data_IF_064630278470
#
_entry.id   IF_064630278470
#
_cell.length_a   1.000
_cell.length_b   1.000
_cell.length_c   1.000
_cell.angle_alpha   90.00
_cell.angle_beta   90.00
_cell.angle_gamma   90.00
#
_symmetry.space_group_name_H-M   'P 1'
#
loop_
_entity.id
_entity.type
_entity.pdbx_description
1 polymer ?
#
# COMPACT_ATOMS: atom_id res chain seq x y z
N UNK A 1 -11.89 3.55 14.27
CA UNK A 1 -11.35 4.31 13.18
C UNK A 1 -10.52 3.93 11.84
N UNK A 2 -10.09 2.26 12.29
CA UNK A 2 -9.71 2.01 10.60
C UNK A 2 -10.56 1.65 9.99
N UNK A 3 -12.04 0.76 9.88
CA UNK A 3 -13.36 0.15 9.68
C UNK A 3 -13.63 1.47 8.67
N UNK A 4 -13.83 2.75 9.79
CA UNK A 4 -14.49 3.67 8.62
C UNK A 4 -14.01 4.15 7.27
N UNK A 5 -12.77 4.78 7.20
CA UNK A 5 -12.21 5.17 6.25
C UNK A 5 -11.52 3.97 5.49
N UNK A 6 -11.61 3.02 5.22
CA UNK A 6 -11.81 1.84 3.77
C UNK A 6 -13.17 1.52 3.49
N UNK A 7 -14.03 1.38 4.96
CA UNK A 7 -15.28 0.97 4.05
C UNK A 7 -16.09 2.56 3.37
N UNK A 8 -15.19 3.77 3.74
CA UNK A 8 -15.84 4.86 2.72
C UNK A 8 -14.96 5.10 1.40
N UNK A 9 -14.12 4.18 1.19
CA UNK A 9 -13.42 4.42 -0.23
C UNK A 9 -13.45 3.27 -0.92
N UNK A 10 -13.97 1.97 -0.11
CA UNK A 10 -14.74 1.47 -1.27
C UNK A 10 -16.50 1.31 -1.36
N UNK A 11 -17.14 2.01 -0.42
CA UNK A 11 -18.70 2.44 -0.99
C UNK A 11 -18.44 3.66 -2.27
N UNK A 12 -16.97 3.95 -2.58
CA UNK A 12 -16.70 4.89 -3.32
C UNK A 12 -16.74 4.21 -4.44
N UNK A 13 -16.10 3.28 -4.60
CA UNK A 13 -15.32 2.63 -5.18
C UNK A 13 -16.43 1.35 -5.79
N UNK A 14 -17.59 1.59 -5.17
CA UNK A 14 -18.76 1.30 -5.97
C UNK A 14 -19.74 1.81 -6.40
N UNK A 15 -19.67 3.01 -6.05
CA UNK A 15 -20.83 4.52 -6.18
C UNK A 15 -19.85 4.45 -8.05
N UNK A 16 -18.42 3.98 -8.52
CA UNK A 16 -17.91 4.77 -9.61
C UNK A 16 -17.85 3.67 -10.45
N UNK A 17 -18.29 2.53 -10.25
CA UNK A 17 -18.65 0.96 -10.82
C UNK A 17 -19.63 1.16 -11.86
N UNK A 18 -19.35 0.37 -12.54
CA UNK A 18 -20.59 -0.02 -13.84
C UNK A 18 -22.18 -0.17 -13.44
N UNK A 19 -22.34 -0.72 -12.47
CA UNK A 19 -23.87 -1.30 -11.41
C UNK A 19 -24.15 -0.01 -11.13
N UNK A 20 -23.95 0.76 -10.75
CA UNK A 20 -24.48 1.74 -10.37
C UNK A 20 -24.86 3.20 -10.83
N UNK A 21 -26.58 2.40 -11.31
CA UNK A 21 -26.92 3.78 -12.76
C UNK A 21 -28.04 4.08 -12.14
N UNK A 22 -28.17 4.44 -10.63
CA UNK A 22 -29.22 5.30 -10.03
C UNK A 22 -29.18 6.29 -10.20
N UNK A 23 -30.12 7.73 -9.96
CA UNK A 23 -29.80 8.91 -9.83
C UNK A 23 -29.22 9.94 -8.87
N UNK A 24 -27.98 10.48 -9.23
CA UNK A 24 -26.80 10.78 -8.38
C UNK A 24 -25.58 9.71 -8.24
N UNK A 25 -25.67 8.55 -8.95
CA UNK A 25 -24.71 7.52 -9.23
C UNK A 25 -23.86 8.22 -10.29
N UNK A 26 -22.19 7.96 -10.40
CA UNK A 26 -21.53 8.02 -11.27
C UNK A 26 -20.62 6.13 -12.37
N UNK A 27 -21.67 5.99 -12.17
CA UNK A 27 -21.19 4.65 -12.37
C UNK A 27 -20.44 4.77 -13.75
N UNK A 28 -18.76 3.61 -13.53
CA UNK A 28 -18.80 3.59 -15.24
C UNK A 28 -17.39 4.89 -14.92
N UNK A 29 -16.90 5.71 -14.30
CA UNK A 29 -16.06 6.63 -13.64
C UNK A 29 -14.52 5.59 -13.74
N UNK A 30 -14.73 3.99 -12.51
CA UNK A 30 -13.58 3.50 -12.51
C UNK A 30 -13.05 2.01 -13.81
N UNK A 31 -14.57 2.32 -15.14
CA UNK A 31 -13.63 1.80 -16.34
C UNK A 31 -13.43 2.91 -17.18
N UNK A 32 -13.15 3.83 -16.45
CA UNK A 32 -12.80 4.99 -17.92
C UNK A 32 -11.41 5.39 -16.96
N UNK A 33 -10.82 5.11 -16.10
CA UNK A 33 -9.86 5.45 -14.84
C UNK A 33 -8.45 4.41 -15.84
N UNK A 34 -7.60 5.57 -16.22
CA UNK A 34 -5.88 5.24 -16.21
C UNK A 34 -5.53 4.73 -15.14
N UNK A 35 -5.54 5.20 -13.94
CA UNK A 35 -4.60 4.92 -12.71
C UNK A 35 -4.91 5.02 -12.00
N UNK A 36 -5.06 4.58 -10.49
CA UNK A 36 -5.39 4.29 -8.99
C UNK A 36 -4.47 4.27 -8.16
N UNK A 37 -4.35 5.54 -7.87
CA UNK A 37 -3.83 5.85 -6.66
C UNK A 37 -3.75 5.35 -4.94
N UNK A 38 -2.64 4.66 -4.04
CA UNK A 38 -3.41 4.70 -3.03
C UNK A 38 -2.52 4.85 -1.60
N UNK A 39 -2.62 5.56 -0.63
CA UNK A 39 -1.44 5.35 0.55
C UNK A 39 -1.76 4.71 1.75
N UNK A 40 -1.37 3.78 2.68
CA UNK A 40 -1.97 3.23 3.98
C UNK A 40 -3.13 2.66 3.72
N UNK A 41 -4.02 2.89 4.58
CA UNK A 41 -5.37 2.63 4.42
C UNK A 41 -5.92 2.18 2.68
N UNK A 42 -5.48 3.04 2.12
CA UNK A 42 -5.77 2.80 0.66
C UNK A 42 -4.67 2.49 -0.08
N UNK A 43 -3.96 2.16 0.27
CA UNK A 43 -3.30 1.02 -0.39
C UNK A 43 -3.47 -0.63 -0.60
N UNK A 44 -4.04 -0.91 0.56
CA UNK A 44 -4.85 -2.10 0.71
C UNK A 44 -6.24 -2.45 0.06
N UNK A 45 -7.04 -0.85 -0.04
CA UNK A 45 -8.15 -1.00 -1.26
C UNK A 45 -7.73 -0.99 -2.37
N UNK A 46 -6.66 -0.65 -3.04
CA UNK A 46 -6.03 -0.82 -4.21
C UNK A 46 -5.53 -2.28 -4.49
N UNK A 47 -4.17 -2.84 -3.49
CA UNK A 47 -4.03 -3.83 -3.48
C UNK A 47 -5.07 -4.85 -3.77
N UNK A 48 -6.04 -4.78 -2.79
CA UNK A 48 -7.48 -6.03 -2.69
C UNK A 48 -7.66 -6.08 -4.18
N UNK A 49 -8.01 -5.32 -4.79
CA UNK A 49 -8.42 -5.01 -6.67
C UNK A 49 -7.55 -6.29 -7.32
N UNK A 50 -6.19 -6.08 -7.16
CA UNK A 50 -5.21 -6.89 -7.96
C UNK A 50 -5.04 -8.11 -7.23
N UNK A 51 -4.57 -8.66 -6.00
CA UNK A 51 -4.23 -9.47 -5.02
C UNK A 51 -5.32 -10.58 -5.34
N UNK A 52 -6.23 -11.03 -6.28
CA UNK A 52 -7.65 -11.54 -6.02
C UNK A 52 -8.09 -12.19 -7.22
N UNK A 53 -6.92 -12.33 -8.11
CA UNK A 53 -6.78 -12.47 -9.64
C UNK A 53 -8.11 -11.62 -10.54
N UNK A 54 -8.02 -10.32 -10.24
CA UNK A 54 -8.47 -9.33 -10.82
C UNK A 54 -9.95 -9.39 -10.52
N UNK A 55 -10.76 -9.45 -9.31
CA UNK A 55 -11.83 -9.74 -8.97
C UNK A 55 -12.44 -8.25 -9.14
N UNK A 56 -13.83 -7.96 -9.88
CA UNK A 56 -14.46 -6.43 -10.30
C UNK A 56 -14.85 -6.31 -8.50
N UNK A 57 -14.90 -5.16 -8.40
CA UNK A 57 -15.82 -4.15 -7.46
C UNK A 57 -16.72 -4.91 -6.61
N UNK A 58 -17.76 -4.85 -8.30
CA UNK A 58 -19.10 -5.81 -8.02
C UNK A 58 -19.41 -7.24 -7.68
N UNK A 59 -18.35 -7.91 -8.15
CA UNK A 59 -18.09 -9.25 -7.92
C UNK A 59 -17.46 -9.41 -6.46
N UNK A 60 -17.01 -8.43 -5.71
CA UNK A 60 -16.41 -8.95 -4.25
C UNK A 60 -17.56 -8.05 -3.28
N UNK A 61 -18.53 -7.49 -3.84
CA UNK A 61 -19.74 -6.77 -3.23
C UNK A 61 -21.05 -7.58 -3.31
N UNK A 62 -21.17 -8.27 -4.27
CA UNK A 62 -22.45 -9.28 -4.51
C UNK A 62 -22.42 -10.81 -5.18
N UNK A 63 -20.92 -11.30 -4.68
CA UNK A 63 -20.47 -11.99 -4.64
C UNK A 63 -21.00 -13.39 -4.14
N UNK A 64 -21.78 -13.95 -4.91
CA UNK A 64 -22.54 -15.25 -4.09
C UNK A 64 -21.34 -16.67 -4.09
N UNK A 65 -20.56 -16.50 -4.18
CA UNK A 65 -19.33 -17.57 -3.53
C UNK A 65 -18.78 -16.93 -2.38
N UNK A 66 -18.53 -17.74 -1.09
CA UNK A 66 -17.94 -17.63 -0.38
C UNK A 66 -17.52 -16.94 0.85
N UNK A 67 -16.16 -17.22 -0.46
CA UNK A 67 -14.70 -16.38 -0.17
C UNK A 67 -14.75 -14.93 -0.82
N UNK A 68 -15.38 -14.38 -1.98
CA UNK A 68 -15.40 -13.28 -2.69
C UNK A 68 -16.76 -12.25 -1.71
N UNK A 69 -17.66 -13.28 -1.29
CA UNK A 69 -18.74 -12.61 -0.26
C UNK A 69 -18.02 -12.20 0.89
N UNK A 70 -16.84 -12.80 1.43
CA UNK A 70 -16.20 -12.24 2.86
C UNK A 70 -15.34 -11.65 2.70
N UNK A 71 -14.90 -11.18 1.69
CA UNK A 71 -13.60 -10.48 1.47
C UNK A 71 -13.51 -8.92 2.04
N UNK A 72 -14.78 -8.16 1.60
CA UNK A 72 -15.02 -6.83 2.39
C UNK A 72 -15.94 -6.86 3.42
N UNK A 73 -15.57 -7.91 4.63
CA UNK A 73 -16.63 -7.54 5.45
C UNK A 73 -15.77 -6.57 6.90
N UNK A 74 -16.41 -5.40 6.76
CA UNK A 74 -15.84 -4.15 7.63
C UNK A 74 -16.86 -4.22 8.95
N UNK A 75 -17.72 -4.48 8.66
CA UNK A 75 -18.91 -4.69 9.76
C UNK A 75 -17.54 -4.99 11.03
N UNK A 76 -17.24 -6.05 11.32
CA UNK A 76 -16.18 -6.67 12.16
C UNK A 76 -14.82 -5.89 12.37
N UNK A 77 -14.34 -5.78 13.33
CA UNK A 77 -12.80 -4.95 13.78
C UNK A 77 -12.01 -5.60 12.84
N UNK A 78 -10.73 -5.46 12.23
CA UNK A 78 -9.37 -6.57 11.84
C UNK A 78 -9.10 -7.25 12.51
N UNK A 79 -9.21 -6.34 14.30
CA UNK A 79 -8.37 -7.40 15.39
C UNK A 79 -9.51 -8.43 15.31
N UNK A 80 -11.08 -8.56 15.58
CA UNK A 80 -11.77 -9.66 16.22
C UNK A 80 -11.90 -10.73 14.49
N UNK A 81 -11.88 -10.25 13.70
CA UNK A 81 -12.54 -10.86 12.49
C UNK A 81 -13.86 -10.85 12.18
N UNK A 82 -14.23 -11.81 11.04
CA UNK A 82 -15.54 -12.55 11.01
C UNK A 82 -15.99 -13.10 12.68
N UNK A 83 -17.59 -12.49 12.69
CA UNK A 83 -17.73 -13.52 13.85
C UNK A 83 -18.04 -15.46 13.54
N UNK A 84 -18.02 -15.78 12.25
CA UNK A 84 -18.09 -16.77 11.56
C UNK A 84 -16.21 -17.56 11.45
N UNK A 85 -15.57 -17.11 11.70
CA UNK A 85 -14.11 -17.31 11.46
C UNK A 85 -13.20 -17.22 13.24
N UNK A 86 -13.06 -18.46 13.66
CA UNK A 86 -12.10 -18.02 14.76
C UNK A 86 -11.20 -17.22 14.26
N UNK A 87 -10.77 -16.12 15.10
CA UNK A 87 -9.01 -15.14 15.17
C UNK A 87 -7.94 -15.59 14.56
N UNK A 88 -8.07 -17.10 15.18
CA UNK A 88 -6.69 -17.50 14.52
C UNK A 88 -6.75 -18.25 13.01
N UNK A 89 -8.21 -18.65 12.29
CA UNK A 89 -7.99 -19.03 11.01
C UNK A 89 -8.14 -17.95 10.61
N UNK A 90 -9.11 -16.97 10.63
CA UNK A 90 -9.18 -15.66 9.85
C UNK A 90 -7.49 -14.75 9.42
N UNK A 91 -6.63 -14.59 10.53
CA UNK A 91 -5.27 -14.61 10.50
C UNK A 91 -4.29 -15.17 9.53
N UNK A 92 -4.87 -16.64 9.79
CA UNK A 92 -4.04 -17.60 8.91
C UNK A 92 -4.31 -17.59 7.56
N UNK A 93 -5.78 -17.47 6.81
CA UNK A 93 -5.85 -17.18 5.55
C UNK A 93 -5.29 -15.62 5.36
N UNK A 94 -5.37 -15.08 5.80
CA UNK A 94 -4.53 -13.63 5.82
C UNK A 94 -3.70 -13.51 5.29
N UNK A 95 -2.93 -13.75 6.14
CA UNK A 95 -1.45 -14.11 5.83
C UNK A 95 -1.30 -15.59 4.71
N UNK A 96 -1.81 -16.51 4.70
CA UNK A 96 -1.63 -17.47 3.44
C UNK A 96 -2.15 -16.87 1.80
N UNK A 97 -2.82 -15.72 2.43
CA UNK A 97 -3.05 -15.40 0.79
C UNK A 97 -2.47 -13.68 0.18
N UNK A 98 -1.89 -12.99 1.41
CA UNK A 98 -0.88 -12.22 0.94
C UNK A 98 0.43 -12.68 0.80
N UNK A 99 0.76 -13.88 0.91
CA UNK A 99 2.37 -14.40 0.68
C UNK A 99 2.00 -15.08 -0.40
N UNK A 100 0.60 -15.24 -1.31
CA UNK A 100 1.10 -16.01 -2.35
C UNK A 100 1.61 -14.88 -3.93
N UNK A 101 1.13 -13.89 -3.82
CA UNK A 101 0.94 -12.77 -4.54
C UNK A 101 2.44 -11.79 -4.43
N UNK A 102 3.09 -11.23 -5.42
CA UNK A 102 4.35 -10.31 -5.58
C UNK A 102 3.51 -8.92 -6.79
N UNK A 103 3.76 -8.05 -5.72
CA UNK A 103 3.16 -6.94 -6.89
C UNK A 103 3.80 -6.39 -8.07
N UNK A 104 4.56 -7.01 -8.48
CA UNK A 104 5.65 -7.31 -9.87
C UNK A 104 4.10 -8.53 -10.56
N UNK A 105 4.23 -9.19 -9.96
CA UNK A 105 2.77 -9.96 -10.87
C UNK A 105 1.73 -9.55 -11.43
N UNK A 106 1.27 -8.50 -10.88
CA UNK A 106 0.21 -7.52 -11.09
C UNK A 106 0.17 -7.80 -13.07
N UNK A 107 2.18 -7.38 -13.47
CA UNK A 107 2.57 -7.20 -14.42
C UNK A 107 1.96 -7.98 -15.83
N UNK A 108 1.54 -9.19 -15.40
CA UNK A 108 1.34 -10.85 -15.81
C UNK A 108 0.17 -11.12 -16.10
N UNK A 109 -0.86 -10.24 -15.29
CA UNK A 109 -2.00 -10.58 -14.74
C UNK A 109 -2.82 -10.55 -16.47
N UNK A 110 -3.69 -11.19 -17.05
CA UNK A 110 -4.40 -11.18 -18.33
C UNK A 110 -5.39 -10.15 -18.33
N UNK A 111 -5.96 -9.83 -17.57
CA UNK A 111 -7.05 -8.58 -17.28
C UNK A 111 -6.65 -6.83 -17.31
N UNK A 112 -5.14 -7.39 -16.79
CA UNK A 112 -4.55 -6.11 -16.31
C UNK A 112 -3.68 -5.61 -18.03
N UNK A 113 -2.73 -6.79 -18.26
CA UNK A 113 -2.31 -6.56 -19.73
C UNK A 113 -3.59 -6.72 -20.53
N UNK A 114 -4.52 -6.33 -20.78
CA UNK A 114 -5.44 -6.33 -21.72
C UNK A 114 -6.14 -4.70 -21.65
N UNK A 115 -5.57 -3.94 -20.49
CA UNK A 115 -6.07 -3.07 -20.42
C UNK A 115 -7.34 -2.42 -19.51
N UNK A 116 -7.71 -3.60 -19.00
CA UNK A 116 -9.17 -3.69 -18.22
C UNK A 116 -9.15 -3.40 -16.50
N UNK A 117 -8.05 -2.86 -16.41
CA UNK A 117 -7.95 -2.19 -14.66
C UNK A 117 -7.04 -1.48 -14.75
N UNK A 118 -7.35 0.10 -13.88
CA UNK A 118 -6.46 0.70 -13.73
C UNK A 118 -4.72 0.89 -13.33
N UNK A 119 -3.95 1.06 -13.64
CA UNK A 119 -2.64 0.95 -13.42
C UNK A 119 -2.87 1.30 -11.71
N UNK A 120 -2.11 0.49 -11.14
CA UNK A 120 -2.57 0.24 -9.29
C UNK A 120 -1.15 1.14 -9.26
N UNK A 121 -1.15 1.82 -8.51
CA UNK A 121 -0.61 3.13 -7.64
C UNK A 121 0.32 3.12 -6.62
N UNK A 122 1.16 2.75 -5.59
CA UNK A 122 0.96 2.68 -3.95
C UNK A 122 2.19 3.73 -3.42
N UNK A 123 2.04 4.22 -2.47
CA UNK A 123 2.79 5.76 -2.34
C UNK A 123 3.34 5.07 -0.79
N UNK A 124 4.75 5.07 -0.30
CA UNK A 124 5.32 5.17 0.67
C UNK A 124 6.21 6.84 0.62
N UNK A 125 6.84 7.28 1.66
CA UNK A 125 7.68 8.16 2.10
C UNK A 125 9.14 7.73 2.88
N UNK A 126 9.98 7.83 2.41
CA UNK A 126 11.73 8.01 3.07
C UNK A 126 11.61 8.21 3.91
N UNK A 127 12.09 7.31 4.64
CA UNK A 127 12.83 8.28 6.30
C UNK A 127 14.57 7.93 5.74
N UNK A 128 15.08 9.61 6.47
CA UNK A 128 16.40 9.19 6.22
C UNK A 128 16.70 8.49 7.51
N UNK A 129 17.92 7.23 7.53
CA UNK A 129 18.10 6.45 9.48
C UNK A 129 19.13 7.74 9.91
N UNK A 130 18.23 7.22 11.11
CA UNK A 130 18.43 8.30 12.58
C UNK A 130 17.87 9.92 12.39
N UNK A 131 16.61 9.89 11.63
CA UNK A 131 15.68 10.53 11.99
C UNK A 131 14.80 10.81 12.72
N UNK A 132 14.31 10.98 13.18
CA UNK A 132 12.51 10.78 13.84
C UNK A 132 11.10 11.23 13.34
N UNK A 133 11.48 12.22 12.82
CA UNK A 133 10.73 13.42 12.20
C UNK A 133 10.42 13.12 10.22
N UNK A 134 9.47 13.04 10.07
CA UNK A 134 9.24 12.84 8.62
C UNK A 134 9.65 14.42 8.12
N UNK A 135 9.80 14.54 7.31
CA UNK A 135 9.98 16.02 6.73
C UNK A 135 8.59 16.65 5.58
N UNK A 136 8.67 17.63 5.60
CA UNK A 136 7.16 17.60 4.45
C UNK A 136 7.40 17.00 2.83
N UNK A 137 8.93 17.86 2.71
CA UNK A 137 10.09 17.45 1.43
C UNK A 137 10.78 15.97 1.53
N UNK A 138 10.04 14.90 2.83
CA UNK A 138 10.70 13.53 2.36
C UNK A 138 10.14 13.23 0.88
N UNK A 139 11.48 12.37 0.87
CA UNK A 139 11.01 11.62 -0.95
C UNK A 139 10.03 10.56 -0.78
N UNK A 140 8.91 11.13 -2.20
CA UNK A 140 7.89 10.19 -2.09
C UNK A 140 8.23 8.88 -3.06
N UNK A 141 8.14 8.08 -2.49
CA UNK A 141 8.41 6.78 -2.93
C UNK A 141 7.01 6.02 -3.45
N UNK A 142 7.03 5.41 -4.95
CA UNK A 142 5.99 5.38 -5.71
C UNK A 142 6.43 3.48 -5.90
N UNK A 143 5.71 2.68 -5.72
CA UNK A 143 5.58 0.81 -6.47
C UNK A 143 4.08 1.14 -7.18
N UNK A 144 5.01 0.52 -8.68
CA UNK A 144 3.81 0.23 -9.25
C UNK A 144 4.15 -1.30 -9.83
N UNK A 145 3.19 -2.28 -10.86
CA UNK A 145 4.01 -3.52 -11.37
C UNK A 145 5.32 -4.09 -11.81
N UNK A 146 6.03 -2.65 -12.17
CA UNK A 146 7.07 -2.86 -12.99
C UNK A 146 8.16 -2.17 -12.01
N UNK A 147 7.98 -1.23 -11.36
CA UNK A 147 9.52 -0.57 -10.62
C UNK A 147 8.89 -0.07 -9.58
N UNK A 148 9.61 0.01 -8.59
CA UNK A 148 9.62 1.54 -7.29
C UNK A 148 10.72 2.28 -7.49
N UNK A 149 10.10 3.25 -6.89
CA UNK A 149 11.43 4.72 -7.31
C UNK A 149 10.35 6.01 -6.99
N UNK A 150 11.17 6.87 -6.87
CA UNK A 150 10.80 8.71 -7.22
C UNK A 150 10.79 9.23 -8.61
N UNK A 151 9.90 10.02 -8.65
CA UNK A 151 10.46 11.11 -9.29
C UNK A 151 11.18 12.64 -8.93
N UNK A 152 11.27 12.64 -7.10
CA UNK A 152 11.50 13.48 -7.00
C UNK A 152 13.46 13.92 -6.93
N UNK A 153 13.29 15.24 -7.63
CA UNK A 153 14.83 15.49 -7.49
C UNK A 153 15.91 14.54 -6.76
N UNK A 154 15.99 14.50 -5.54
CA UNK A 154 16.76 13.58 -4.83
C UNK A 154 16.54 12.09 -5.01
N UNK A 155 16.14 11.67 -5.64
CA UNK A 155 16.55 10.52 -5.92
C UNK A 155 16.56 10.29 -7.38
N UNK A 156 15.01 10.81 -8.44
CA UNK A 156 15.22 10.13 -9.75
C UNK A 156 15.55 9.50 -10.12
N UNK A 157 14.78 8.42 -9.73
CA UNK A 157 15.19 7.20 -10.03
C UNK A 157 14.03 5.92 -9.74
N UNK A 158 13.90 4.80 -10.91
CA UNK A 158 13.47 3.57 -10.54
C UNK A 158 14.03 2.63 -10.84
N UNK A 159 14.10 1.35 -9.86
CA UNK A 159 14.19 0.21 -9.79
C UNK A 159 13.27 -1.11 -10.30
N UNK A 160 13.47 -2.37 -10.73
CA UNK A 160 12.39 -3.38 -11.39
C UNK A 160 12.27 -3.64 -10.04
N UNK A 161 11.36 -3.66 -9.73
CA UNK A 161 10.88 -3.87 -8.36
C UNK A 161 10.94 -5.44 -8.52
N UNK A 162 10.62 -6.10 -9.19
CA UNK A 162 10.85 -7.82 -9.05
C UNK A 162 12.05 -8.17 -8.78
N UNK A 163 13.25 -7.19 -8.98
CA UNK A 163 14.35 -7.40 -8.41
C UNK A 163 15.26 -6.98 -7.37
N UNK A 164 14.23 -5.86 -6.80
CA UNK A 164 14.85 -5.00 -5.40
C UNK A 164 15.78 -5.41 -4.74
N UNK A 165 15.33 -7.24 -4.19
CA UNK A 165 16.22 -7.99 -3.43
C UNK A 165 17.75 -8.22 -3.73
N UNK A 166 18.08 -7.84 -5.17
CA UNK A 166 19.60 -8.00 -5.60
C UNK A 166 19.85 -6.54 -5.08
N UNK A 167 21.66 -7.14 -4.90
CA UNK A 167 23.06 -6.37 -4.23
C UNK A 167 22.63 -5.06 -5.46
N UNK A 168 22.15 -4.45 -5.73
CA UNK A 168 22.19 -3.15 -6.44
C UNK A 168 23.63 -2.15 -6.49
N UNK A 169 24.09 -1.44 -7.05
CA UNK A 169 25.71 -0.57 -7.00
C UNK A 169 25.06 0.28 -8.45
N UNK A 170 25.43 1.70 -8.02
CA UNK A 170 25.45 2.89 -8.57
C UNK A 170 24.31 2.47 -9.85
N UNK A 171 23.36 1.94 -9.56
CA UNK A 171 22.05 1.79 -10.42
C UNK A 171 22.02 0.47 -11.18
N UNK A 172 23.17 -0.66 -10.76
CA UNK A 172 23.72 -1.81 -11.79
C UNK A 172 23.71 -3.39 -10.87
N UNK A 173 23.46 -4.42 -11.23
CA UNK A 173 23.09 -5.53 -10.67
C UNK A 173 24.64 -5.75 -11.60
N UNK A 174 25.60 -6.36 -10.86
CA UNK A 174 26.97 -6.67 -11.03
C UNK A 174 26.82 -8.11 -12.22
N UNK A 175 27.67 -8.33 -12.82
CA UNK A 175 27.35 -9.23 -14.55
C UNK A 175 27.62 -10.77 -13.36
N UNK A 176 28.27 -10.87 -12.89
CA UNK A 176 27.95 -12.24 -11.53
C UNK A 176 27.21 -12.17 -10.30
N UNK A 177 26.59 -11.08 -10.10
CA UNK A 177 25.64 -10.88 -9.20
C UNK A 177 24.34 -11.53 -9.54
N UNK A 178 23.73 -11.95 -8.55
CA UNK A 178 22.41 -12.81 -8.06
C UNK A 178 21.23 -12.08 -8.09
N UNK A 179 20.50 -12.04 -9.46
CA UNK A 179 18.89 -11.51 -9.36
C UNK A 179 17.92 -12.36 -8.24
N UNK A 180 17.23 -11.52 -6.93
CA UNK A 180 16.91 -11.87 -6.39
C UNK A 180 15.60 -11.45 -6.49
N UNK A 181 14.07 -11.93 -6.58
CA UNK A 181 13.33 -11.93 -6.87
C UNK A 181 12.10 -12.29 -5.11
N UNK A 182 10.81 -11.50 -5.15
CA UNK A 182 10.09 -12.13 -4.55
C UNK A 182 10.30 -11.12 -3.07
N UNK A 183 11.05 -10.02 -2.91
CA UNK A 183 11.38 -9.30 -2.13
C UNK A 183 9.92 -8.42 -2.00
N UNK A 184 9.23 -8.18 -3.23
CA UNK A 184 7.84 -7.09 -3.41
C UNK A 184 6.23 -7.66 -3.38
N UNK A 185 6.47 -8.67 -2.34
CA UNK A 185 5.15 -9.56 -1.68
C UNK A 185 4.05 -8.53 -1.61
N UNK A 186 3.10 -8.64 -2.22
CA UNK A 186 2.05 -7.68 -2.27
C UNK A 186 1.54 -7.33 -0.84
N UNK A 187 1.89 -7.78 0.28
CA UNK A 187 1.42 -7.51 1.60
C UNK A 187 2.42 -6.81 2.48
N UNK A 188 3.75 -7.09 1.86
CA UNK A 188 4.68 -6.09 2.18
C UNK A 188 4.36 -4.72 1.38
N UNK A 189 4.40 -4.73 0.10
CA UNK A 189 4.30 -3.42 -0.77
C UNK A 189 2.80 -2.50 0.14
N UNK A 190 1.90 -3.02 0.42
CA UNK A 190 0.35 -2.56 1.18
C UNK A 190 1.00 -2.29 2.74
N UNK A 191 2.15 -3.49 3.25
CA UNK A 191 1.77 -3.18 4.68
C UNK A 191 3.42 -1.58 5.09
N UNK A 192 3.78 -1.15 4.09
CA UNK A 192 4.80 -0.71 3.89
C UNK A 192 4.59 0.80 3.65
N UNK A 193 3.23 1.13 2.86
CA UNK A 193 2.42 2.10 2.85
C UNK A 193 1.59 2.39 4.22
N UNK A 194 1.61 1.37 4.83
CA UNK A 194 0.65 1.74 5.54
C UNK A 194 1.42 1.09 6.86
N UNK A 195 2.59 1.50 6.98
CA UNK A 195 3.84 0.91 8.58
C UNK A 195 2.75 1.60 9.70
N UNK A 196 2.19 3.01 9.67
CA UNK A 196 1.32 3.01 11.42
C UNK A 196 0.67 2.56 11.65
N UNK A 197 0.04 1.14 11.25
CA UNK A 197 -0.58 0.06 11.27
C UNK A 197 0.21 -0.66 12.39
N UNK A 198 1.36 -0.67 12.58
CA UNK A 198 2.06 -1.09 13.26
C UNK A 198 1.64 -0.65 14.97
N UNK A 199 1.28 0.54 15.55
CA UNK A 199 0.49 0.78 16.18
C UNK A 199 -0.40 0.25 16.77
N UNK A 200 -1.20 -0.29 15.79
CA UNK A 200 -2.42 -1.41 15.64
C UNK A 200 -2.61 -2.53 16.60
N UNK A 201 -1.20 -2.94 15.77
CA UNK A 201 -0.69 -4.40 16.04
C UNK A 201 -0.44 -4.24 17.87
N UNK A 202 -0.71 -3.19 18.61
CA UNK A 202 0.37 -2.83 19.60
C UNK A 202 -1.13 -2.91 20.53
N UNK A 203 -1.97 -3.19 20.07
CA UNK A 203 -3.57 -2.88 20.31
C UNK A 203 -4.24 -4.51 20.35
N UNK A 204 -3.77 -5.32 19.53
CA UNK A 204 -3.78 -6.80 19.22
C UNK A 204 -3.27 -7.59 20.23
N UNK A 205 -1.97 -7.15 21.31
CA UNK A 205 -1.68 -7.41 22.32
C UNK A 205 -2.22 -7.34 23.26
N UNK A 206 -3.17 -6.24 23.30
CA UNK A 206 -4.10 -6.17 24.51
C UNK A 206 -5.19 -6.78 24.55
N UNK A 207 -5.45 -7.28 23.39
CA UNK A 207 -6.84 -8.23 23.50
C UNK A 207 -6.62 -9.61 23.72
N UNK A 208 -8.29 -9.76 24.35
CA UNK A 208 -8.00 -11.00 25.02
C UNK A 208 -8.13 -11.77 23.96
N UNK A 209 -7.58 -13.66 24.29
CA UNK A 209 -8.05 -14.79 23.14
C UNK A 209 -6.86 -14.04 21.88
N UNK A 210 -5.88 -13.71 22.06
CA UNK A 210 -5.11 -13.95 20.92
C UNK A 210 -4.40 -14.97 20.53
N UNK A 211 -4.15 -15.46 19.13
CA UNK A 211 -3.66 -16.56 19.16
C UNK A 211 -2.03 -17.09 19.34
N UNK A 212 -2.15 -18.16 20.05
CA UNK A 212 -0.21 -17.74 20.20
C UNK A 212 0.96 -17.64 18.96
N UNK A 213 0.44 -18.51 17.77
CA UNK A 213 1.56 -18.15 17.14
C UNK A 213 1.60 -16.66 16.28
N UNK A 214 -0.06 -15.63 16.26
CA UNK A 214 0.37 -14.39 15.97
C UNK A 214 1.07 -13.52 17.69
N UNK A 215 0.90 -14.16 18.22
CA UNK A 215 1.64 -13.02 19.00
C UNK A 215 3.00 -13.56 19.41
N UNK A 216 3.23 -14.89 19.29
CA UNK A 216 4.75 -15.29 18.88
C UNK A 216 5.05 -14.20 17.57
N UNK A 217 4.39 -13.93 16.22
CA UNK A 217 4.96 -13.51 15.03
C UNK A 217 5.24 -12.28 15.79
N UNK A 218 3.84 -11.12 16.33
CA UNK A 218 4.75 -10.05 16.75
C UNK A 218 5.27 -10.05 17.99
N UNK A 219 5.33 -10.81 18.82
CA UNK A 219 6.93 -10.73 19.71
C UNK A 219 7.90 -10.70 19.27
N UNK A 220 8.26 -11.77 18.50
CA UNK A 220 9.77 -11.94 17.69
C UNK A 220 9.91 -10.84 16.91
N UNK A 221 8.98 -9.83 16.02
CA UNK A 221 9.13 -8.93 15.11
C UNK A 221 9.15 -7.34 16.46
N UNK A 222 8.74 -7.60 17.21
CA UNK A 222 8.95 -6.54 18.34
C UNK A 222 10.00 -6.66 19.31
N UNK A 223 10.26 -7.75 19.26
CA UNK A 223 11.48 -8.23 20.36
C UNK A 223 13.18 -7.30 19.30
N UNK A 224 13.08 -7.63 18.21
CA UNK A 224 14.13 -7.26 17.28
C UNK A 224 13.88 -5.69 17.31
N UNK A 225 12.71 -5.18 17.10
CA UNK A 225 12.39 -3.68 16.83
C UNK A 225 12.34 -2.77 17.61
N UNK A 226 13.15 -1.94 18.18
CA UNK A 226 13.08 -0.89 19.26
C UNK A 226 11.84 -0.25 18.89
N UNK A 227 11.31 0.23 20.01
CA UNK A 227 10.07 1.65 20.15
C UNK A 227 10.02 2.51 19.04
N UNK A 228 10.98 2.85 18.93
CA UNK A 228 11.65 4.24 17.97
C UNK A 228 11.60 3.36 16.03
N UNK A 229 11.73 2.51 15.84
CA UNK A 229 11.75 1.67 14.55
C UNK A 229 10.41 0.92 14.09
N UNK A 230 9.10 1.43 15.56
CA UNK A 230 8.12 0.39 15.11
C UNK A 230 7.68 0.85 13.90
N UNK A 231 7.31 2.44 13.08
CA UNK A 231 6.79 2.25 11.90
C UNK A 231 7.67 2.33 10.94
N UNK A 232 8.34 1.32 10.55
CA UNK A 232 9.35 1.94 9.48
C UNK A 232 9.58 0.71 9.06
N UNK A 233 9.55 0.39 7.24
CA UNK A 233 9.51 -0.74 6.34
C UNK A 233 11.08 -0.52 6.10
N UNK A 234 11.93 -1.85 6.19
CA UNK A 234 13.28 -1.54 5.81
C UNK A 234 13.32 -3.03 4.41
N UNK A 235 13.72 -1.99 3.52
CA UNK A 235 14.01 -3.16 2.37
C UNK A 235 15.47 -2.83 1.73
N UNK A 236 15.84 -3.85 0.80
CA UNK A 236 17.31 -3.87 0.59
C UNK A 236 17.10 -2.42 -0.67
N UNK A 237 18.20 -1.50 -0.57
CA UNK A 237 18.41 -0.47 -1.48
C UNK A 237 18.47 -0.60 -2.88
N UNK A 238 18.02 -0.25 -3.69
CA UNK A 238 18.09 -0.99 -5.20
C UNK A 238 19.21 0.69 -5.74
N UNK A 239 18.87 1.13 -4.61
CA UNK A 239 19.97 2.63 -5.25
C UNK A 239 21.37 3.36 -4.71
N UNK A 240 21.42 1.79 -3.47
CA UNK A 240 23.17 1.96 -3.31
C UNK A 240 24.27 2.51 -3.74
N UNK A 241 24.60 3.36 -3.87
CA UNK A 241 25.90 4.51 -4.82
C UNK A 241 25.14 4.70 -5.58
N UNK A 242 23.87 5.00 -6.08
CA UNK A 242 23.54 5.87 -7.21
C UNK A 242 23.06 7.04 -6.11
N UNK A 243 23.48 8.29 -7.14
CA UNK A 243 23.75 9.57 -6.77
C UNK A 243 23.80 9.99 -5.31
N UNK A 244 24.91 9.99 -4.78
CA UNK A 244 25.46 10.08 -4.32
C UNK A 244 24.97 11.55 -3.41
N UNK A 245 25.59 12.62 -4.23
CA UNK A 245 25.18 13.77 -4.16
C UNK A 245 24.17 14.27 -3.67
N UNK A 246 23.02 13.80 -4.37
CA UNK A 246 21.51 14.49 -3.70
C UNK A 246 20.89 13.48 -2.95
N UNK A 247 21.21 12.11 -3.45
CA UNK A 247 20.12 10.88 -2.55
C UNK A 247 20.75 10.57 -0.83
N UNK A 248 20.48 10.95 -0.07
CA UNK A 248 21.03 10.62 1.57
C UNK A 248 21.23 9.41 1.83
N UNK A 249 20.66 8.64 0.82
CA UNK A 249 20.56 6.88 1.18
C UNK A 249 21.10 6.16 0.39
N UNK A 250 22.09 7.21 -0.51
CA UNK A 250 23.18 6.10 -1.52
C UNK A 250 23.65 5.50 -0.85
N UNK A 251 24.27 5.91 0.43
CA UNK A 251 24.86 5.13 1.30
C UNK A 251 25.09 3.48 1.81
N UNK A 252 23.73 4.09 2.48
CA UNK A 252 23.08 2.77 3.12
C UNK A 252 22.63 1.55 1.73
N UNK A 253 23.01 0.15 2.63
CA UNK A 253 22.21 -0.97 1.63
C UNK A 253 20.99 -1.00 1.98
N UNK A 254 19.93 -0.32 3.03
CA UNK A 254 18.95 -0.43 3.55
C UNK A 254 18.13 0.70 3.01
N UNK A 255 16.63 0.60 2.28
CA UNK A 255 16.09 1.91 2.44
C UNK A 255 14.85 1.45 3.04
N UNK A 256 15.05 2.82 4.13
CA UNK A 256 14.29 2.94 5.23
C UNK A 256 12.90 3.71 4.51
N UNK A 257 11.22 3.10 4.79
CA UNK A 257 10.00 3.58 3.95
C UNK A 257 9.25 3.52 5.12
N UNK A 258 8.44 4.59 5.48
CA UNK A 258 7.21 4.66 6.16
C UNK A 258 5.87 5.00 5.55
N UNK A 259 4.94 4.93 6.42
CA UNK A 259 3.75 5.06 6.00
C UNK A 259 3.46 6.78 5.00
N UNK A 260 2.63 6.60 4.03
CA UNK A 260 2.78 7.64 2.86
C UNK A 260 2.06 8.83 3.51
N UNK A 261 1.01 8.82 4.35
CA UNK A 261 0.79 10.02 5.04
C UNK A 261 1.59 10.78 6.58
N UNK A 262 2.48 10.22 6.76
CA UNK A 262 3.37 10.43 7.65
C UNK A 262 3.63 12.20 7.60
N UNK A 263 3.83 12.27 6.61
CA UNK A 263 4.42 14.19 5.87
C UNK A 263 3.16 14.83 5.98
N UNK A 264 1.89 13.94 6.39
CA UNK A 264 0.36 15.13 6.06
C UNK A 264 -0.48 14.97 4.76
N UNK A 265 0.21 14.34 3.67
CA UNK A 265 -0.03 14.48 2.46
C UNK A 265 -1.18 13.40 2.74
N UNK A 266 -2.33 13.40 2.75
CA UNK A 266 -2.96 12.16 3.44
C UNK A 266 -3.84 11.55 1.90
N UNK A 267 -3.73 12.20 0.65
CA UNK A 267 -3.97 12.00 -0.66
C UNK A 267 -3.17 11.98 -1.37
N UNK A 268 -2.68 10.74 -2.25
CA UNK A 268 -1.37 10.42 -3.10
C UNK A 268 -2.05 11.01 -4.66
N UNK A 269 -1.82 12.58 -4.20
CA UNK A 269 -1.57 13.55 -5.80
C UNK A 269 -0.36 12.96 -6.61
N UNK A 270 0.73 13.45 -5.76
CA UNK A 270 2.14 13.16 -6.13
C UNK A 270 2.31 12.40 -7.38
N UNK A 271 1.61 10.92 -7.73
CA UNK A 271 1.90 10.06 -8.86
C UNK A 271 1.49 10.43 -9.85
N UNK A 272 0.47 10.79 -9.64
CA UNK A 272 -0.76 11.43 -10.79
C UNK A 272 -0.16 12.72 -11.31
N UNK A 273 0.22 13.54 -11.12
CA UNK A 273 0.57 14.76 -10.88
C UNK A 273 2.29 15.08 -11.95
N UNK A 274 2.74 13.98 -11.72
CA UNK A 274 3.68 13.42 -13.19
C UNK A 274 3.50 13.76 -14.45
N UNK A 275 4.41 14.68 -15.10
CA UNK A 275 3.94 15.00 -16.52
C UNK A 275 4.05 14.12 -17.88
N UNK A 276 4.85 13.58 -17.62
CA UNK A 276 4.94 12.02 -18.75
C UNK A 276 3.42 11.21 -18.22
N UNK A 277 2.73 11.11 -17.48
CA UNK A 277 1.34 10.71 -17.26
C UNK A 277 0.38 11.09 -18.08
N UNK A 278 0.52 12.28 -18.19
CA UNK A 278 -0.95 13.15 -19.10
C UNK A 278 -2.08 13.60 -18.58
N UNK A 279 -2.17 13.17 -17.07
CA UNK A 279 -3.35 13.28 -16.37
C UNK A 279 -4.33 14.33 -16.16
N UNK A 280 -5.61 14.53 -17.09
CA UNK A 280 -6.31 15.57 -17.00
C UNK A 280 -6.99 15.97 -16.02
N UNK A 281 -7.77 14.69 -15.32
CA UNK A 281 -8.93 14.81 -14.25
C UNK A 281 -8.36 13.90 -13.11
N UNK A 282 -8.50 14.49 -12.38
CA UNK A 282 -8.16 13.42 -10.78
C UNK A 282 -9.56 13.57 -10.15
N UNK A 283 -10.48 12.15 -9.76
CA UNK A 283 -10.83 12.19 -8.38
C UNK A 283 -9.95 12.13 -7.37
N UNK A 284 -10.21 12.88 -6.24
CA UNK A 284 -9.57 12.96 -5.19
C UNK A 284 -10.66 12.10 -4.14
N UNK A 285 -10.19 11.06 -3.04
CA UNK A 285 -11.27 10.64 -2.43
C UNK A 285 -10.38 10.73 -0.92
N UNK A 286 -10.63 11.78 0.12
CA UNK A 286 -10.79 12.39 0.97
C UNK A 286 -11.16 11.77 2.53
N UNK A 287 -10.22 10.91 2.88
CA UNK A 287 -10.78 10.03 3.98
C UNK A 287 -10.32 10.37 5.10
N UNK A 288 -9.41 11.45 5.41
CA UNK A 288 -9.31 12.31 6.57
C UNK A 288 -10.12 12.45 7.62
N UNK A 289 -9.70 11.86 9.11
CA UNK A 289 -10.25 12.10 10.23
C UNK A 289 -9.85 13.71 10.99
N UNK A 290 -10.10 15.00 10.08
CA UNK A 290 -9.00 16.41 10.77
C UNK A 290 -10.08 17.17 11.93
N UNK A 291 -11.50 16.84 11.62
CA UNK A 291 -12.31 17.34 12.66
C UNK A 291 -12.59 16.70 13.94
N UNK A 292 -13.27 17.49 14.96
CA UNK A 292 -13.38 16.96 16.14
C UNK A 292 -14.99 15.51 15.82
N UNK A 293 -15.71 15.34 14.39
CA UNK A 293 -16.55 14.65 14.44
C UNK A 293 -15.88 13.59 13.14
N UNK A 294 -14.96 13.82 13.28
CA UNK A 294 -14.02 12.61 12.23
C UNK A 294 -14.33 12.88 11.13
N UNK A 295 -14.59 13.86 10.08
CA UNK A 295 -14.96 14.10 9.04
C UNK A 295 -14.09 15.33 8.49
N UNK A 296 -13.16 14.93 6.56
CA UNK A 296 -12.72 15.35 6.35
C UNK A 296 -12.87 16.99 6.42
N UNK A 297 -11.66 17.69 6.30
CA UNK A 297 -11.92 19.37 5.97
C UNK A 297 -11.50 19.87 4.70
N UNK A 298 -10.53 19.06 3.99
CA UNK A 298 -9.84 19.22 2.48
C UNK A 298 -8.50 20.29 3.09
N UNK A 299 -7.48 19.65 4.57
CA UNK A 299 -6.52 20.36 4.19
C UNK A 299 -5.52 19.51 3.72
N UNK A 300 -5.89 18.26 3.73
CA UNK A 300 -5.27 17.31 2.63
C UNK A 300 -4.74 17.71 1.13
N UNK A 301 -5.67 18.72 0.75
CA UNK A 301 -5.82 18.90 -0.40
C UNK A 301 -4.38 20.40 -0.76
N UNK A 302 -4.26 20.81 0.74
CA UNK A 302 -3.72 22.21 0.44
C UNK A 302 -1.88 21.98 0.56
N UNK A 303 -1.65 20.41 0.92
CA UNK A 303 -0.10 20.36 1.41
C UNK A 303 0.62 20.03 0.28
#
# INVERSE_FOLDING_TARGET
MISCGRLIQLAILLALSTGSTSEGQLGGILQATTYLSGLSGGSWVVGSLYVQNFTTVESIIYGSNAFLGSLWQLDDSIIEGPNDLSVTRYYRELYQDVQAYTFSSIANDTEFAAARAPMPLIVAIERTTGQLQIASNSTIMEFNPWEMGSFDPELAAFAPLKYVGSAFQNGTIGRNGDCVAGADNAGFVMGTSASLFNQAFLQIQKADNVPEFLLKAINNTLADIGDENRDIANWPNPFYKYNPKNNSNADSTILTLVDGGEDLQNVPFHPLLVSERQVDVIFAIDGSADTKTHWPNGTSLRQ
#
